data_IF_510780846669
#
_entry.id   IF_510780846669
#
_cell.length_a   1.000
_cell.length_b   1.000
_cell.length_c   1.000
_cell.angle_alpha   90.00
_cell.angle_beta   90.00
_cell.angle_gamma   90.00
#
_symmetry.space_group_name_H-M   'P 1'
#
loop_
_entity.id
_entity.type
_entity.pdbx_description
1 polymer ?
2 non-polymer ?
3 water ?
#
# COMPACT_ATOMS: atom_id res chain seq x y z
N UNK A 1 3.84 13.60 19.17
CA UNK A 1 4.83 13.56 18.02
C UNK A 1 4.50 12.44 17.02
N UNK A 2 5.04 12.51 15.77
CA UNK A 2 4.82 11.41 14.79
C UNK A 2 5.44 10.08 15.26
N UNK A 3 4.80 8.97 14.89
CA UNK A 3 5.25 7.66 15.33
C UNK A 3 6.36 7.12 14.41
N UNK A 4 7.54 7.76 14.46
CA UNK A 4 8.70 7.33 13.67
C UNK A 4 9.20 5.93 14.04
N UNK A 5 9.18 5.58 15.33
CA UNK A 5 9.68 4.24 15.68
C UNK A 5 8.79 3.10 15.12
N UNK A 6 7.48 3.28 15.22
CA UNK A 6 6.56 2.31 14.62
C UNK A 6 6.78 2.22 13.10
N UNK A 7 6.83 3.36 12.42
CA UNK A 7 7.08 3.38 10.98
C UNK A 7 8.35 2.62 10.57
N UNK A 8 9.42 2.85 11.32
CA UNK A 8 10.68 2.17 11.07
C UNK A 8 10.58 0.64 11.30
N UNK A 9 9.90 0.18 12.36
CA UNK A 9 9.72 -1.25 12.57
C UNK A 9 8.93 -1.90 11.42
N UNK A 10 7.91 -1.20 10.92
CA UNK A 10 7.17 -1.71 9.77
C UNK A 10 8.07 -1.75 8.54
N UNK A 11 8.86 -0.71 8.31
CA UNK A 11 9.69 -0.68 7.12
C UNK A 11 10.76 -1.77 7.12
N UNK A 12 11.37 -1.95 8.29
CA UNK A 12 12.47 -2.88 8.49
C UNK A 12 12.03 -4.32 8.19
N UNK A 13 10.90 -4.74 8.76
CA UNK A 13 10.45 -6.13 8.66
C UNK A 13 9.43 -6.41 7.56
N UNK A 14 8.75 -5.37 7.07
CA UNK A 14 7.60 -5.60 6.18
C UNK A 14 7.57 -4.88 4.84
N UNK A 15 8.71 -4.35 4.38
CA UNK A 15 8.73 -3.79 3.05
C UNK A 15 9.84 -4.36 2.17
N UNK A 16 9.55 -4.39 0.87
CA UNK A 16 10.51 -4.78 -0.12
C UNK A 16 10.37 -3.77 -1.23
N UNK A 17 11.36 -3.73 -2.15
CA UNK A 17 11.28 -2.92 -3.35
C UNK A 17 10.64 -3.78 -4.45
N UNK A 18 9.53 -3.35 -5.03
CA UNK A 18 8.92 -4.12 -6.11
C UNK A 18 9.12 -3.35 -7.40
N UNK A 19 9.32 -4.07 -8.51
CA UNK A 19 9.49 -3.41 -9.77
C UNK A 19 8.71 -4.12 -10.87
N UNK A 20 7.83 -3.37 -11.53
CA UNK A 20 6.99 -3.89 -12.59
C UNK A 20 7.39 -3.17 -13.85
N UNK A 21 6.65 -3.42 -14.93
CA UNK A 21 6.87 -2.68 -16.18
C UNK A 21 6.71 -1.17 -15.97
N UNK A 22 5.95 -0.75 -14.94
CA UNK A 22 5.71 0.67 -14.70
C UNK A 22 6.79 1.34 -13.84
N UNK A 23 7.73 0.57 -13.31
CA UNK A 23 8.76 1.15 -12.47
C UNK A 23 8.78 0.58 -11.06
N UNK A 24 9.42 1.31 -10.13
CA UNK A 24 9.61 0.78 -8.77
C UNK A 24 8.53 1.30 -7.83
N UNK A 25 8.15 0.48 -6.84
CA UNK A 25 7.14 0.84 -5.87
C UNK A 25 7.61 0.27 -4.57
N UNK A 26 7.39 1.03 -3.49
CA UNK A 26 7.53 0.47 -2.16
C UNK A 26 6.47 -0.65 -2.03
N UNK A 27 6.81 -1.77 -1.41
CA UNK A 27 5.82 -2.86 -1.30
C UNK A 27 5.69 -3.34 0.12
N UNK A 28 4.46 -3.26 0.66
CA UNK A 28 4.18 -3.72 1.99
C UNK A 28 3.80 -5.19 1.98
N UNK A 29 4.54 -6.00 2.73
CA UNK A 29 4.20 -7.39 2.93
C UNK A 29 3.30 -7.43 4.16
N UNK A 30 2.20 -8.18 4.06
CA UNK A 30 1.16 -8.17 5.07
C UNK A 30 1.18 -9.44 5.95
N UNK A 31 1.27 -10.60 5.31
CA UNK A 31 1.34 -11.85 6.06
C UNK A 31 1.77 -12.96 5.09
N UNK A 32 2.38 -14.03 5.61
CA UNK A 32 2.74 -15.17 4.75
C UNK A 32 3.53 -14.68 3.54
N UNK A 33 3.04 -14.92 2.32
CA UNK A 33 3.71 -14.37 1.14
C UNK A 33 2.81 -13.43 0.38
N UNK A 34 1.96 -12.77 1.15
CA UNK A 34 0.96 -11.86 0.62
C UNK A 34 1.40 -10.40 0.89
N UNK A 35 1.32 -9.57 -0.15
CA UNK A 35 1.76 -8.17 -0.11
C UNK A 35 0.77 -7.33 -0.90
N UNK A 36 0.95 -6.00 -0.85
CA UNK A 36 0.15 -5.09 -1.64
C UNK A 36 0.98 -4.16 -2.52
N UNK A 37 0.35 -3.68 -3.57
CA UNK A 37 0.99 -2.77 -4.47
C UNK A 37 -0.15 -1.98 -5.12
N UNK A 38 0.09 -0.69 -5.49
CA UNK A 38 -0.99 0.05 -6.18
C UNK A 38 -1.38 -0.64 -7.47
N UNK A 39 -2.69 -0.68 -7.77
CA UNK A 39 -3.18 -1.33 -8.98
C UNK A 39 -2.57 -0.78 -10.26
N UNK A 40 -2.26 0.51 -10.27
CA UNK A 40 -1.71 1.11 -11.45
C UNK A 40 -0.24 0.76 -11.73
N UNK A 41 0.38 0.02 -10.81
CA UNK A 41 1.67 -0.64 -11.08
C UNK A 41 1.60 -1.71 -12.18
N UNK A 42 0.39 -2.20 -12.50
CA UNK A 42 0.18 -3.18 -13.59
C UNK A 42 0.97 -4.46 -13.38
N UNK A 43 0.75 -5.12 -12.26
CA UNK A 43 1.46 -6.34 -11.95
C UNK A 43 1.09 -7.44 -12.99
N UNK A 44 2.09 -8.17 -13.46
CA UNK A 44 1.86 -9.30 -14.41
C UNK A 44 2.05 -10.64 -13.71
N UNK A 45 2.61 -11.63 -14.39
CA UNK A 45 2.77 -12.95 -13.78
C UNK A 45 4.14 -13.15 -13.14
N UNK A 46 5.04 -12.20 -13.38
CA UNK A 46 6.29 -12.11 -12.61
C UNK A 46 6.55 -10.64 -12.19
N UNK A 47 7.34 -10.48 -11.13
CA UNK A 47 7.70 -9.15 -10.61
C UNK A 47 9.10 -9.23 -9.99
N UNK A 48 9.85 -8.12 -9.97
CA UNK A 48 11.13 -8.09 -9.25
C UNK A 48 10.89 -7.61 -7.85
N UNK A 49 11.40 -8.39 -6.91
CA UNK A 49 11.35 -8.10 -5.52
C UNK A 49 12.82 -8.00 -5.05
N UNK A 50 13.23 -6.81 -4.59
CA UNK A 50 14.65 -6.55 -4.23
C UNK A 50 15.57 -7.09 -5.34
N UNK A 51 15.20 -6.75 -6.57
CA UNK A 51 15.86 -7.09 -7.84
C UNK A 51 15.91 -8.58 -8.23
N UNK A 52 15.15 -9.44 -7.55
CA UNK A 52 15.09 -10.87 -7.85
C UNK A 52 13.75 -11.16 -8.56
N UNK A 53 13.79 -11.68 -9.80
CA UNK A 53 12.54 -12.01 -10.50
C UNK A 53 11.74 -13.09 -9.70
N UNK A 54 10.44 -12.87 -9.56
CA UNK A 54 9.64 -13.62 -8.58
C UNK A 54 8.29 -13.87 -9.26
N UNK A 55 7.80 -15.11 -9.18
CA UNK A 55 6.48 -15.43 -9.71
C UNK A 55 5.39 -14.77 -8.87
N UNK A 56 4.43 -14.16 -9.54
CA UNK A 56 3.22 -13.68 -8.90
C UNK A 56 2.19 -14.81 -9.02
N UNK A 57 1.99 -15.55 -7.94
CA UNK A 57 1.05 -16.68 -7.92
C UNK A 57 -0.41 -16.26 -7.97
N UNK A 58 -0.71 -15.08 -7.41
CA UNK A 58 -2.06 -14.53 -7.50
C UNK A 58 -1.97 -13.01 -7.43
N UNK A 59 -2.87 -12.32 -8.12
CA UNK A 59 -2.98 -10.87 -8.03
C UNK A 59 -4.48 -10.51 -8.07
N UNK A 60 -4.99 -9.83 -7.04
CA UNK A 60 -6.39 -9.45 -6.99
C UNK A 60 -6.47 -7.92 -6.89
N UNK A 61 -6.99 -7.29 -7.95
CA UNK A 61 -7.15 -5.88 -8.03
C UNK A 61 -8.48 -5.51 -7.33
N UNK A 62 -8.41 -4.88 -6.17
CA UNK A 62 -9.64 -4.67 -5.40
C UNK A 62 -10.57 -3.62 -5.98
N UNK A 63 -11.87 -3.94 -5.98
CA UNK A 63 -12.91 -3.00 -6.38
C UNK A 63 -14.08 -3.09 -5.40
N UNK A 64 -14.84 -2.00 -5.21
CA UNK A 64 -15.92 -2.06 -4.21
C UNK A 64 -17.20 -2.54 -4.91
N UNK A 65 -18.34 -2.56 -4.18
CA UNK A 65 -19.56 -3.11 -4.78
C UNK A 65 -20.18 -2.19 -5.82
N UNK A 66 -19.64 -0.97 -5.99
CA UNK A 66 -20.08 -0.14 -7.12
C UNK A 66 -19.20 -0.44 -8.34
N UNK A 67 -18.38 -1.50 -8.24
CA UNK A 67 -17.44 -1.84 -9.31
C UNK A 67 -16.50 -0.67 -9.59
N UNK A 68 -16.03 -0.02 -8.53
CA UNK A 68 -15.08 1.08 -8.68
C UNK A 68 -13.72 0.67 -8.10
N UNK A 69 -12.65 1.06 -8.81
CA UNK A 69 -11.28 0.92 -8.36
C UNK A 69 -11.06 1.34 -6.90
N UNK A 70 -10.45 0.47 -6.09
CA UNK A 70 -9.92 0.82 -4.76
C UNK A 70 -8.40 1.06 -4.79
N UNK A 71 -7.77 0.73 -5.91
CA UNK A 71 -6.34 1.00 -6.18
C UNK A 71 -5.35 0.11 -5.39
N UNK A 72 -5.88 -0.83 -4.62
CA UNK A 72 -5.09 -1.80 -3.90
C UNK A 72 -5.12 -3.11 -4.73
N UNK A 73 -3.95 -3.67 -5.02
CA UNK A 73 -3.83 -5.03 -5.58
C UNK A 73 -3.09 -5.88 -4.59
N UNK A 74 -3.69 -7.02 -4.26
CA UNK A 74 -3.10 -7.89 -3.29
C UNK A 74 -2.41 -8.97 -4.13
N UNK A 75 -1.14 -9.26 -3.83
CA UNK A 75 -0.40 -10.26 -4.60
C UNK A 75 0.07 -11.36 -3.65
N UNK A 76 0.18 -12.59 -4.17
CA UNK A 76 0.77 -13.69 -3.46
C UNK A 76 2.03 -14.05 -4.24
N UNK A 77 3.13 -14.21 -3.51
CA UNK A 77 4.44 -14.30 -4.18
C UNK A 77 5.10 -15.64 -3.96
N UNK A 78 5.85 -16.12 -4.94
CA UNK A 78 6.62 -17.33 -4.73
C UNK A 78 8.02 -16.97 -4.17
N UNK A 79 8.15 -16.91 -2.84
CA UNK A 79 9.40 -16.54 -2.15
C UNK A 79 9.54 -17.48 -1.01
N UNK A 80 10.75 -17.66 -0.52
CA UNK A 80 11.00 -18.46 0.65
C UNK A 80 10.58 -17.81 1.98
N UNK A 81 11.03 -16.58 2.22
CA UNK A 81 10.73 -15.85 3.47
C UNK A 81 9.21 -15.56 3.62
N UNK A 82 8.64 -15.78 4.80
CA UNK A 82 7.29 -15.31 5.14
C UNK A 82 7.40 -13.88 5.69
N UNK A 83 6.42 -13.03 5.40
CA UNK A 83 6.34 -11.74 6.10
C UNK A 83 5.84 -11.91 7.53
N UNK A 84 6.39 -11.14 8.47
CA UNK A 84 5.77 -10.95 9.79
C UNK A 84 4.29 -10.58 9.61
N UNK A 85 3.42 -11.22 10.38
CA UNK A 85 2.00 -11.03 10.14
C UNK A 85 1.65 -9.72 10.82
N UNK A 86 1.26 -8.71 10.07
CA UNK A 86 0.94 -7.39 10.67
C UNK A 86 -0.55 -7.06 10.50
N UNK A 87 -1.36 -8.08 10.23
CA UNK A 87 -2.81 -7.84 10.08
C UNK A 87 -3.42 -7.20 11.33
N UNK A 88 -2.90 -7.51 12.50
CA UNK A 88 -3.47 -6.90 13.70
C UNK A 88 -3.21 -5.37 13.80
N UNK A 89 -2.34 -4.81 12.96
CA UNK A 89 -2.14 -3.36 12.96
C UNK A 89 -3.00 -2.68 11.91
N UNK A 90 -3.80 -3.45 11.18
CA UNK A 90 -4.68 -2.83 10.17
C UNK A 90 -5.97 -2.36 10.82
N UNK A 91 -6.43 -1.13 10.49
CA UNK A 91 -7.69 -0.67 11.07
C UNK A 91 -8.90 -1.49 10.62
N UNK A 92 -9.90 -1.55 11.49
CA UNK A 92 -11.12 -2.28 11.18
C UNK A 92 -12.02 -1.50 10.23
N UNK A 93 -12.06 -0.19 10.42
CA UNK A 93 -13.01 0.71 9.77
C UNK A 93 -12.31 1.87 9.11
N UNK A 94 -13.00 2.52 8.16
CA UNK A 94 -12.60 3.84 7.68
C UNK A 94 -12.48 4.82 8.88
N UNK A 95 -11.57 5.79 8.77
CA UNK A 95 -11.33 6.73 9.87
C UNK A 95 -10.45 7.90 9.39
N UNK A 96 -10.37 8.96 10.22
CA UNK A 96 -9.44 10.07 10.05
C UNK A 96 -8.32 9.81 11.04
N UNK A 97 -7.13 10.37 10.78
CA UNK A 97 -5.96 10.11 11.65
C UNK A 97 -5.16 11.39 11.88
N UNK A 98 -4.41 11.39 12.97
CA UNK A 98 -3.53 12.51 13.34
C UNK A 98 -2.07 12.18 13.08
N UNK A 99 -1.31 13.17 12.64
CA UNK A 99 0.16 13.11 12.68
C UNK A 99 0.75 11.80 12.07
N UNK A 100 0.35 11.49 10.84
CA UNK A 100 0.79 10.27 10.17
C UNK A 100 2.20 10.41 9.55
N UNK A 101 2.84 9.26 9.33
CA UNK A 101 4.13 9.15 8.62
C UNK A 101 3.93 8.37 7.31
N UNK A 102 4.50 8.88 6.23
CA UNK A 102 4.63 8.18 4.97
C UNK A 102 6.09 7.69 4.82
N UNK A 103 6.27 6.38 4.66
CA UNK A 103 7.59 5.78 4.57
C UNK A 103 7.82 5.09 3.21
N UNK A 104 9.00 5.33 2.64
CA UNK A 104 9.34 4.84 1.30
C UNK A 104 10.55 3.90 1.38
N UNK A 105 10.51 2.82 0.58
CA UNK A 105 11.64 1.86 0.47
C UNK A 105 11.75 1.54 -1.02
N UNK A 106 12.60 2.30 -1.73
CA UNK A 106 12.90 2.08 -3.15
C UNK A 106 14.43 2.00 -3.35
N UNK A 107 14.89 1.66 -4.56
CA UNK A 107 16.34 1.73 -4.85
C UNK A 107 16.85 3.16 -4.58
N UNK A 108 16.13 4.16 -5.08
CA UNK A 108 16.51 5.56 -4.90
C UNK A 108 16.45 6.04 -3.46
N UNK A 109 15.42 5.59 -2.74
CA UNK A 109 15.23 5.95 -1.33
C UNK A 109 15.01 4.70 -0.47
N UNK A 110 16.11 4.02 -0.07
CA UNK A 110 16.01 2.74 0.65
C UNK A 110 15.32 2.79 2.03
N UNK A 111 15.30 3.92 2.71
CA UNK A 111 14.35 4.13 3.85
C UNK A 111 14.31 5.64 4.13
N UNK A 112 13.15 6.24 3.90
CA UNK A 112 12.94 7.66 4.11
C UNK A 112 11.55 7.82 4.72
N UNK A 113 11.41 8.81 5.62
CA UNK A 113 10.22 9.01 6.46
C UNK A 113 9.81 10.46 6.32
N UNK A 114 8.53 10.67 5.98
CA UNK A 114 7.93 11.95 5.77
C UNK A 114 6.68 12.07 6.67
N UNK A 115 6.72 12.97 7.67
CA UNK A 115 5.50 13.29 8.44
C UNK A 115 4.57 14.06 7.53
N UNK A 116 3.33 13.58 7.37
CA UNK A 116 2.42 14.22 6.42
C UNK A 116 1.30 14.99 7.13
N UNK A 117 1.30 14.94 8.46
CA UNK A 117 0.28 15.61 9.28
C UNK A 117 -1.02 14.83 9.33
N UNK A 118 -2.13 15.58 9.32
CA UNK A 118 -3.45 14.99 9.51
C UNK A 118 -3.86 14.26 8.26
N UNK A 119 -4.54 13.13 8.46
CA UNK A 119 -5.03 12.33 7.33
C UNK A 119 -6.57 12.26 7.39
N UNK A 120 -7.22 12.63 6.31
CA UNK A 120 -8.67 12.62 6.34
C UNK A 120 -9.24 11.55 5.39
N UNK A 121 -10.34 10.94 5.81
CA UNK A 121 -11.12 10.04 4.95
C UNK A 121 -11.74 10.90 3.86
N UNK A 122 -11.16 10.83 2.67
CA UNK A 122 -11.46 11.73 1.57
C UNK A 122 -12.57 11.20 0.64
N UNK A 123 -12.57 9.89 0.39
CA UNK A 123 -13.63 9.28 -0.44
C UNK A 123 -13.25 9.20 -1.90
N UNK A 124 -14.05 9.83 -2.76
CA UNK A 124 -13.87 9.74 -4.21
C UNK A 124 -12.65 10.54 -4.65
N UNK A 125 -11.88 9.97 -5.57
CA UNK A 125 -10.78 10.65 -6.23
C UNK A 125 -10.75 10.24 -7.70
N UNK A 126 -10.64 11.22 -8.59
CA UNK A 126 -10.35 10.95 -9.97
C UNK A 126 -8.83 10.76 -10.08
N UNK A 127 -8.38 9.52 -10.13
CA UNK A 127 -6.95 9.23 -10.04
C UNK A 127 -6.40 8.97 -11.42
N UNK A 128 -5.72 9.98 -11.97
CA UNK A 128 -5.17 9.93 -13.32
C UNK A 128 -6.24 9.52 -14.31
N UNK A 129 -7.44 10.06 -14.16
CA UNK A 129 -8.55 9.67 -15.04
C UNK A 129 -9.35 8.45 -14.60
N UNK A 130 -8.89 7.71 -13.58
CA UNK A 130 -9.67 6.54 -13.06
C UNK A 130 -10.45 6.89 -11.79
N UNK A 131 -11.79 6.83 -11.85
CA UNK A 131 -12.61 6.96 -10.62
C UNK A 131 -12.15 5.93 -9.58
N UNK A 132 -11.91 6.40 -8.36
CA UNK A 132 -11.34 5.58 -7.30
C UNK A 132 -12.05 5.94 -6.00
N UNK A 133 -12.27 4.96 -5.14
CA UNK A 133 -12.96 5.19 -3.87
C UNK A 133 -12.07 4.89 -2.67
N UNK A 134 -12.54 5.28 -1.48
CA UNK A 134 -11.91 4.89 -0.24
C UNK A 134 -10.50 5.49 -0.07
N UNK A 135 -10.35 6.71 -0.55
CA UNK A 135 -9.07 7.41 -0.56
C UNK A 135 -8.84 8.22 0.74
N UNK A 136 -7.61 8.15 1.25
CA UNK A 136 -7.15 9.01 2.36
C UNK A 136 -6.34 10.18 1.81
N UNK A 137 -6.51 11.38 2.41
CA UNK A 137 -5.79 12.56 1.90
C UNK A 137 -4.95 13.22 3.00
N UNK A 138 -3.77 13.73 2.61
CA UNK A 138 -2.94 14.49 3.52
C UNK A 138 -2.47 15.70 2.78
N UNK A 139 -2.28 16.78 3.53
CA UNK A 139 -1.78 18.02 2.90
C UNK A 139 -0.29 18.02 2.91
N UNK A 140 0.27 17.34 1.92
CA UNK A 140 1.71 17.28 1.73
C UNK A 140 2.00 17.11 0.26
N UNK A 141 3.05 17.80 -0.25
CA UNK A 141 3.35 17.70 -1.68
C UNK A 141 4.13 16.45 -2.06
N UNK A 142 3.43 15.31 -2.12
CA UNK A 142 4.08 14.05 -2.43
C UNK A 142 4.49 13.99 -3.89
N UNK A 143 5.42 13.10 -4.22
CA UNK A 143 6.04 13.09 -5.55
C UNK A 143 6.05 11.70 -6.17
N UNK A 144 6.27 11.66 -7.49
CA UNK A 144 6.57 10.42 -8.19
C UNK A 144 7.72 9.76 -7.45
N UNK A 145 7.65 8.44 -7.31
CA UNK A 145 8.70 7.73 -6.61
C UNK A 145 8.21 7.26 -5.25
N UNK A 146 7.10 7.82 -4.79
CA UNK A 146 6.58 7.52 -3.46
C UNK A 146 5.38 6.56 -3.46
N UNK A 147 4.93 6.13 -4.65
CA UNK A 147 3.81 5.18 -4.72
C UNK A 147 4.15 3.87 -4.02
N UNK A 148 3.17 3.38 -3.25
CA UNK A 148 3.33 2.20 -2.40
C UNK A 148 3.87 2.56 -1.04
N UNK A 149 4.28 3.82 -0.87
CA UNK A 149 4.83 4.22 0.43
C UNK A 149 3.80 3.94 1.50
N UNK A 150 4.25 3.48 2.66
CA UNK A 150 3.36 3.00 3.72
C UNK A 150 2.96 4.18 4.63
N UNK A 151 1.66 4.34 4.90
CA UNK A 151 1.16 5.39 5.79
C UNK A 151 0.79 4.76 7.12
N UNK A 152 1.41 5.26 8.19
CA UNK A 152 1.19 4.75 9.52
C UNK A 152 0.87 5.90 10.51
N UNK A 153 0.24 5.53 11.62
CA UNK A 153 0.34 6.24 12.89
C UNK A 153 0.86 5.17 13.86
N UNK A 154 1.11 5.51 15.12
CA UNK A 154 1.51 4.45 16.04
C UNK A 154 0.45 3.35 16.15
N UNK A 155 0.91 2.11 15.97
CA UNK A 155 0.07 0.96 16.12
C UNK A 155 -0.84 0.70 14.95
N UNK A 156 -0.85 1.58 13.94
CA UNK A 156 -1.72 1.36 12.78
C UNK A 156 -1.08 1.56 11.42
N UNK A 157 -1.29 0.58 10.53
CA UNK A 157 -0.89 0.70 9.14
C UNK A 157 -2.15 0.99 8.36
N UNK A 158 -2.27 2.19 7.79
CA UNK A 158 -3.60 2.68 7.42
C UNK A 158 -3.80 2.78 5.93
N UNK A 159 -2.71 2.71 5.16
CA UNK A 159 -2.86 2.85 3.72
C UNK A 159 -1.54 2.80 2.98
N UNK A 160 -1.61 2.82 1.66
CA UNK A 160 -0.39 2.95 0.84
C UNK A 160 -0.56 4.08 -0.14
N UNK A 161 0.53 4.80 -0.41
CA UNK A 161 0.44 6.04 -1.21
C UNK A 161 0.17 5.73 -2.67
N UNK A 162 -0.74 6.47 -3.31
CA UNK A 162 -1.07 6.15 -4.70
C UNK A 162 -1.10 7.35 -5.63
N UNK A 163 -1.13 8.56 -5.07
CA UNK A 163 -1.37 9.75 -5.92
C UNK A 163 -1.12 11.09 -5.24
N UNK A 164 -1.08 12.15 -6.04
CA UNK A 164 -0.86 13.51 -5.50
C UNK A 164 -1.09 14.50 -6.61
N UNK A 165 -1.48 15.72 -6.24
CA UNK A 165 -1.81 16.76 -7.21
C UNK A 165 -0.84 17.96 -7.15
N UNK A 166 0.27 17.79 -6.43
CA UNK A 166 1.26 18.85 -6.24
C UNK A 166 1.16 19.53 -4.88
N UNK A 167 -0.03 19.55 -4.27
CA UNK A 167 -0.19 20.11 -2.93
C UNK A 167 -0.63 19.05 -1.90
N UNK A 168 -1.45 18.08 -2.33
CA UNK A 168 -1.96 17.04 -1.43
C UNK A 168 -1.48 15.67 -1.90
N UNK A 169 -1.43 14.71 -0.99
CA UNK A 169 -1.11 13.33 -1.34
C UNK A 169 -2.32 12.45 -1.01
N UNK A 170 -2.39 11.28 -1.64
CA UNK A 170 -3.55 10.38 -1.51
C UNK A 170 -3.08 8.95 -1.29
N UNK A 171 -3.70 8.26 -0.34
CA UNK A 171 -3.39 6.86 -0.09
C UNK A 171 -4.65 6.04 -0.31
N UNK A 172 -4.50 4.82 -0.81
CA UNK A 172 -5.63 3.86 -0.77
C UNK A 172 -5.71 3.25 0.61
N UNK A 173 -6.92 3.11 1.16
CA UNK A 173 -7.03 2.57 2.52
C UNK A 173 -6.67 1.12 2.59
N UNK A 174 -6.12 0.70 3.72
CA UNK A 174 -6.01 -0.69 4.02
C UNK A 174 -6.98 -0.98 5.16
N UNK A 175 -7.80 -2.02 5.00
CA UNK A 175 -8.71 -2.45 6.03
C UNK A 175 -8.44 -3.88 6.42
N UNK A 176 -8.63 -4.19 7.71
CA UNK A 176 -8.36 -5.53 8.24
C UNK A 176 -9.08 -6.64 7.43
N UNK A 177 -10.30 -6.38 6.96
CA UNK A 177 -11.10 -7.46 6.37
C UNK A 177 -10.62 -7.80 4.95
N UNK A 178 -9.71 -6.98 4.39
CA UNK A 178 -9.10 -7.31 3.10
C UNK A 178 -8.28 -8.59 3.17
N UNK A 179 -7.83 -8.97 4.36
CA UNK A 179 -6.82 -10.04 4.49
C UNK A 179 -7.22 -11.21 5.37
N UNK A 180 -8.51 -11.36 5.65
CA UNK A 180 -8.93 -12.43 6.55
C UNK A 180 -8.99 -13.74 5.75
N UNK A 181 -8.51 -14.83 6.36
CA UNK A 181 -8.45 -16.16 5.70
C UNK A 181 -9.86 -16.67 5.38
N UNK A 182 -10.21 -16.81 4.10
CA UNK A 182 -11.65 -16.82 3.73
C UNK A 182 -12.23 -18.01 2.89
N UNK A 183 -12.88 -17.68 1.75
CA UNK A 183 -13.88 -18.54 1.04
C UNK A 183 -13.48 -19.40 -0.20
N UNK A 184 -14.50 -19.87 -0.94
CA UNK A 184 -14.31 -20.71 -2.15
C UNK A 184 -15.01 -20.10 -3.38
N UNK A 185 -14.21 -19.51 -4.26
CA UNK A 185 -14.75 -18.61 -5.26
C UNK A 185 -13.81 -18.46 -6.46
N UNK A 186 -14.33 -18.74 -7.64
CA UNK A 186 -13.60 -18.50 -8.89
C UNK A 186 -13.44 -16.99 -9.13
N UNK A 187 -12.21 -16.48 -9.06
CA UNK A 187 -12.01 -15.00 -9.14
C UNK A 187 -11.31 -14.42 -10.38
N UNK A 188 -10.86 -15.26 -11.30
CA UNK A 188 -10.22 -14.75 -12.52
C UNK A 188 -11.02 -15.10 -13.78
N UNK A 189 -11.98 -15.86 -13.74
X LIG B 1 5.30 7.71 -9.72
X LIG B 1 4.37 7.00 -10.12
X LIG B 1 4.20 6.82 -11.56
X LIG B 1 4.58 5.60 -12.24
X LIG B 1 3.83 5.45 -13.57
X LIG B 1 3.37 6.36 -9.16
X LIG B 1 3.11 7.19 -7.90
X LIG B 1 2.48 8.55 -8.20
X LIG B 1 2.53 9.50 -7.00
X LIG B 1 1.99 10.90 -7.34
X LIG B 1 2.60 11.51 -8.63
X LIG B 1 2.77 13.01 -8.34
X LIG B 1 2.77 12.96 -6.88
X LIG B 1 2.29 11.93 -6.30
X LIG B 1 2.06 11.79 -5.09
X LIG B 1 1.05 8.31 -8.52
X LIG B 1 0.59 8.60 -9.76
X LIG B 1 1.31 9.10 -10.62
X LIG B 1 -0.87 8.38 -10.08
X LIG B 1 -1.02 7.24 -11.11
X LIG B 1 -0.37 5.95 -10.62
X LIG B 1 -0.68 5.41 -9.35
X LIG B 1 -0.07 4.24 -8.89
X LIG B 1 0.84 3.57 -9.73
X LIG B 1 1.13 4.09 -11.00
X LIG B 1 0.53 5.27 -11.46
X LIG B 1 -1.34 9.60 -10.74
X LIG B 1 -1.42 10.77 -10.10
X LIG B 1 -1.14 10.85 -8.91
X LIG B 1 -1.90 12.01 -10.83
X LIG B 1 -0.77 12.96 -11.21
X LIG B 1 0.27 12.39 -12.16
X LIG B 1 1.42 13.39 -12.27
X LIG B 1 2.81 12.92 -12.14
X LIG B 1 3.99 13.54 -12.68
X LIG B 1 4.16 13.07 -14.14
X LIG B 1 3.96 15.07 -12.58
X LIG B 1 5.16 13.04 -11.83
X LIG B 1 1.20 14.58 -12.45
X LIG B 1 -2.58 12.85 -9.86
X LIG B 1 -3.90 12.85 -9.73
X LIG B 1 -4.63 12.16 -10.43
X LIG B 1 -4.51 13.68 -8.71
X LIG B 1 -5.93 13.84 -8.61
X LIG B 1 -6.47 14.91 -9.54
X LIG B 1 -7.85 15.14 -9.58
X LIG B 1 -8.37 16.14 -10.42
X LIG B 1 -7.51 16.91 -11.23
X LIG B 1 -6.13 16.68 -11.18
X LIG B 1 -5.62 15.69 -10.34
#
# INVERSE_FOLDING_TARGET
>A
GPGFDFAQAIMKKNTVVARTEKGEFTMLGVHDRVAVIPTHASVGETIYINDVETKVLDACALRDLTDTNLEITIVKLDRNQKFRDIRHFLPRYEDDYNDAVLSVHTSKFPNMYIPVGQVTNYGFLNLGGTPTHRILMYNFPTRAGQCGGVVTTTGKVIGIHVGGNGAQGFAAMLLHSYFTDTQKHHHHHH
>B hetero
1 G82 O88 C84 O86 C3 C5 C82 C63 C57 C59 C61 C73 C71 N69 C65 O66 N49 C39 O47 C37 C41 C51 C55 C11 C9 C7 C53 N33 C31 O35 C23 C25 C15 C14 O2 C29 C45 C43 C12 O1 N21 C17 O19 O15 C13 C4 C2 C1 C10 C8 C6
#
